data_IF_863076101484
#
_entry.id   IF_863076101484
#
_cell.length_a   1.000
_cell.length_b   1.000
_cell.length_c   1.000
_cell.angle_alpha   90.00
_cell.angle_beta   90.00
_cell.angle_gamma   90.00
#
_symmetry.space_group_name_H-M   'P 1'
#
loop_
_entity.id
_entity.type
_entity.pdbx_description
1 polymer ?
#
# COMPACT_ATOMS: atom_id res chain seq x y z
N UNK A 1 -4.53 12.72 -16.04
CA UNK A 1 -4.95 11.06 -15.15
C UNK A 1 -6.05 10.58 -16.16
N UNK A 2 -5.84 9.63 -16.01
CA UNK A 2 -7.49 8.49 -16.86
C UNK A 2 -8.73 8.45 -15.56
N UNK A 3 -9.88 8.32 -15.96
CA UNK A 3 -10.81 8.23 -15.04
C UNK A 3 -10.96 7.14 -14.24
N UNK A 4 -9.75 5.67 -14.73
CA UNK A 4 -9.53 4.87 -13.79
C UNK A 4 -8.24 5.06 -12.73
N UNK A 5 -7.77 5.93 -12.68
CA UNK A 5 -6.77 6.79 -11.67
C UNK A 5 -6.97 7.54 -11.01
N UNK A 6 -8.25 8.10 -11.37
CA UNK A 6 -9.28 9.14 -10.25
C UNK A 6 -10.34 8.78 -9.68
N UNK A 7 -10.63 7.27 -9.97
CA UNK A 7 -11.18 6.52 -9.05
C UNK A 7 -10.95 5.86 -8.18
N UNK A 8 -9.43 5.27 -8.43
CA UNK A 8 -8.20 4.73 -7.34
C UNK A 8 -8.08 5.46 -6.57
N UNK A 9 -7.41 7.10 -6.63
CA UNK A 9 -7.35 7.79 -5.97
C UNK A 9 -8.02 7.88 -4.75
N UNK A 10 -9.80 8.21 -5.38
CA UNK A 10 -11.17 8.83 -4.40
C UNK A 10 -11.14 7.44 -3.21
N UNK A 11 -10.76 6.36 -3.69
CA UNK A 11 -11.36 5.06 -2.67
C UNK A 11 -9.90 5.27 -2.07
N UNK A 12 -8.40 5.08 -2.38
CA UNK A 12 -7.40 5.63 -1.22
C UNK A 12 -7.56 6.49 -0.44
N UNK A 13 -7.99 8.23 -0.79
CA UNK A 13 -8.05 8.95 -0.15
C UNK A 13 -9.55 9.07 0.77
N UNK A 14 -10.41 8.01 0.64
CA UNK A 14 -11.67 7.75 1.50
C UNK A 14 -10.94 6.89 2.60
N UNK A 15 -10.21 5.67 2.55
CA UNK A 15 -9.46 4.79 3.31
C UNK A 15 -8.29 5.78 4.21
N UNK A 16 -8.22 6.95 3.69
CA UNK A 16 -7.50 7.45 4.37
C UNK A 16 -8.17 8.57 5.58
N UNK A 17 -9.85 8.24 5.56
CA UNK A 17 -10.55 9.41 6.50
C UNK A 17 -10.12 8.89 7.58
N UNK A 18 -10.74 9.50 9.26
CA UNK A 18 -9.81 9.06 10.59
C UNK A 18 -11.04 8.17 11.05
N UNK A 19 -12.23 7.88 10.63
CA UNK A 19 -12.94 6.78 10.11
C UNK A 19 -12.48 5.51 9.63
N UNK A 20 -11.66 5.06 9.02
CA UNK A 20 -10.91 4.47 8.78
C UNK A 20 -9.29 3.84 9.41
N UNK A 21 -8.80 5.35 10.20
CA UNK A 21 -7.63 4.61 10.57
C UNK A 21 -7.56 3.63 11.91
N UNK A 22 -8.48 3.07 12.33
CA UNK A 22 -8.28 1.92 13.23
C UNK A 22 -8.85 0.81 12.32
N UNK A 23 -9.57 0.84 11.41
CA UNK A 23 -9.73 -0.11 10.00
C UNK A 23 -9.12 -1.16 9.59
N UNK A 24 -7.61 -0.13 9.67
CA UNK A 24 -5.87 -0.43 8.37
C UNK A 24 -4.99 -0.73 9.64
N UNK A 25 -3.83 -1.69 9.60
CA UNK A 25 -3.11 -2.10 10.06
C UNK A 25 -2.00 -0.74 10.28
N UNK A 26 -1.13 -0.23 10.83
CA UNK A 26 -0.40 1.05 11.02
C UNK A 26 0.53 0.72 9.63
N UNK A 27 1.26 -0.56 9.36
CA UNK A 27 1.87 -0.14 7.85
C UNK A 27 1.50 0.29 6.48
N UNK A 28 0.35 -0.73 6.80
CA UNK A 28 -0.67 -0.18 5.53
C UNK A 28 -0.97 1.10 5.47
N UNK A 29 -1.67 1.77 6.67
CA UNK A 29 -2.14 3.09 6.78
C UNK A 29 -0.71 4.20 6.34
N UNK A 30 0.51 4.12 7.23
CA UNK A 30 1.72 4.65 6.29
C UNK A 30 2.18 4.61 4.66
N UNK A 31 1.48 3.02 4.46
CA UNK A 31 1.47 2.90 2.45
C UNK A 31 0.65 4.00 2.12
N UNK A 32 -0.50 4.06 2.84
CA UNK A 32 -1.28 4.76 2.12
C UNK A 32 -0.78 6.33 2.19
N UNK A 33 -0.59 6.56 3.51
CA UNK A 33 -0.44 8.02 3.12
C UNK A 33 1.28 8.36 2.63
N UNK A 34 1.90 7.73 2.30
CA UNK A 34 3.32 7.87 1.68
C UNK A 34 2.49 8.11 0.15
N UNK A 35 1.71 7.26 -0.39
CA UNK A 35 1.32 7.73 -1.74
C UNK A 35 0.81 8.93 -2.32
N UNK A 36 -0.51 9.18 -0.64
CA UNK A 36 -0.49 10.60 -0.63
C UNK A 36 0.20 11.44 -1.34
N UNK A 37 1.09 11.94 -0.42
CA UNK A 37 2.05 13.02 -0.57
C UNK A 37 2.83 12.72 -1.90
N UNK A 38 2.92 11.05 -2.48
CA UNK A 38 3.42 11.33 -3.94
C UNK A 38 2.02 11.55 -4.76
N UNK A 39 0.67 12.15 -4.51
CA UNK A 39 -0.36 12.57 -5.25
C UNK A 39 -0.57 10.65 -5.89
N UNK A 40 -0.71 9.85 -5.32
CA UNK A 40 -1.07 8.35 -5.98
C UNK A 40 -0.12 8.60 -7.63
N UNK A 41 1.05 8.98 -7.68
CA UNK A 41 1.56 8.30 -9.06
C UNK A 41 2.78 8.17 -8.70
N UNK A 42 2.90 7.06 -7.70
CA UNK A 42 3.99 5.78 -7.65
C UNK A 42 3.24 4.70 -8.11
N UNK A 43 4.37 4.30 -8.97
CA UNK A 43 4.11 2.69 -9.68
C UNK A 43 3.73 1.90 -8.52
N UNK A 44 4.26 2.14 -7.59
CA UNK A 44 3.49 0.98 -6.41
C UNK A 44 2.12 0.88 -6.15
N UNK A 45 1.22 2.14 -6.00
CA UNK A 45 -0.07 2.23 -6.33
C UNK A 45 -0.73 1.99 -7.62
N UNK A 46 0.30 1.88 -8.48
CA UNK A 46 -0.24 1.83 -9.56
C UNK A 46 -0.41 0.10 -9.93
N UNK A 47 0.42 -0.25 -9.77
CA UNK A 47 0.34 -1.63 -9.51
C UNK A 47 -0.43 -2.62 -8.38
N UNK A 48 -0.67 -2.11 -7.25
CA UNK A 48 -1.51 -2.74 -6.05
C UNK A 48 -2.95 -2.16 -6.87
N UNK A 49 -3.23 -0.95 -7.47
CA UNK A 49 -4.38 -1.01 -7.79
C UNK A 49 -5.40 -1.36 -8.85
N UNK A 50 -4.39 -1.93 -9.84
CA UNK A 50 -4.07 -2.66 -10.86
C UNK A 50 -4.77 -4.22 -10.50
N UNK A 51 -4.16 -4.64 -9.80
CA UNK A 51 -4.40 -5.81 -8.89
C UNK A 51 -5.92 -6.03 -8.73
N UNK A 52 -6.07 -5.00 -7.24
CA UNK A 52 -7.59 -4.64 -6.47
C UNK A 52 -8.52 -4.39 -7.52
N UNK A 53 -8.48 -3.93 -8.84
CA UNK A 53 -9.25 -3.79 -9.96
C UNK A 53 -9.76 -5.01 -10.56
N UNK A 54 -8.77 -5.32 -11.02
CA UNK A 54 -8.32 -7.10 -11.57
C UNK A 54 -9.91 -7.78 -10.63
N UNK A 55 -9.15 -8.08 -9.38
CA UNK A 55 -10.10 -8.38 -8.38
C UNK A 55 -11.18 -8.38 -8.19
N UNK A 56 -11.72 -6.81 -8.21
CA UNK A 56 -12.86 -6.43 -7.69
C UNK A 56 -13.94 -7.01 -9.18
N UNK A 57 -13.34 -6.57 -10.40
CA UNK A 57 -14.42 -7.47 -11.36
C UNK A 57 -14.28 -8.93 -11.15
N UNK A 58 -13.44 -9.80 -11.46
CA UNK A 58 -13.69 -11.05 -11.24
C UNK A 58 -14.32 -11.78 -9.91
N UNK A 59 -14.23 -11.22 -8.99
CA UNK A 59 -15.18 -11.21 -8.05
C UNK A 59 -16.76 -10.40 -7.66
N UNK A 60 -17.10 -9.55 -9.03
CA UNK A 60 -17.96 -8.57 -9.08
C UNK A 60 -18.61 -8.01 -7.49
N UNK A 61 -16.99 -7.48 -6.76
CA UNK A 61 -16.83 -6.69 -5.72
C UNK A 61 -17.25 -5.31 -5.91
N UNK A 62 -17.66 -4.30 -5.35
CA UNK A 62 -16.42 -2.77 -4.99
C UNK A 62 -15.38 -2.64 -4.97
N UNK A 63 -14.58 -2.11 -5.83
CA UNK A 63 -13.62 -1.73 -5.29
C UNK A 63 -12.54 -1.28 -4.43
N UNK A 64 -13.58 -0.61 -3.70
CA UNK A 64 -12.88 0.25 -2.20
C UNK A 64 -13.48 -1.03 -1.43
N UNK A 65 -14.56 -2.52 -1.23
CA UNK A 65 -14.17 -3.44 -0.28
C UNK A 65 -13.15 -4.11 -0.71
N UNK A 66 -12.55 -4.23 -1.94
CA UNK A 66 -11.45 -5.26 -2.05
C UNK A 66 -9.76 -4.66 -1.69
N UNK A 67 -10.26 -3.14 -2.17
CA UNK A 67 -8.81 -2.07 -1.95
C UNK A 67 -8.82 -2.33 -0.06
N UNK A 68 -9.42 -1.98 0.53
CA UNK A 68 -9.81 -2.80 2.17
C UNK A 68 -9.37 -3.68 2.72
N UNK A 69 -9.80 -4.90 1.90
CA UNK A 69 -9.54 -6.56 2.72
C UNK A 69 -8.08 -6.59 1.99
N UNK A 70 -7.50 -6.21 1.08
CA UNK A 70 -6.12 -6.30 0.77
C UNK A 70 -5.21 -5.54 1.50
N UNK A 71 -5.61 -4.05 1.85
CA UNK A 71 -4.37 -3.91 3.03
C UNK A 71 -5.07 -4.34 4.08
N UNK A 72 -5.95 -4.76 4.67
CA UNK A 72 -6.00 -4.93 6.10
C UNK A 72 -5.19 -6.42 6.20
N UNK A 73 -4.68 -7.25 5.34
CA UNK A 73 -4.02 -8.27 5.72
C UNK A 73 -2.38 -7.60 5.48
N UNK A 74 -2.16 -6.28 5.05
CA UNK A 74 -0.84 -5.86 5.32
C UNK A 74 -0.69 -5.47 6.32
N UNK A 75 0.01 -6.32 7.21
CA UNK A 75 0.01 -6.20 8.70
C UNK A 75 1.91 -5.72 9.14
N UNK A 76 2.48 -6.17 8.47
CA UNK A 76 3.88 -6.56 8.81
C UNK A 76 4.82 -5.56 7.57
N UNK A 77 6.28 -5.60 7.59
CA UNK A 77 6.84 -4.17 7.11
C UNK A 77 6.92 -5.41 5.22
N UNK A 78 7.36 -6.42 5.48
CA UNK A 78 7.65 -7.82 4.89
C UNK A 78 6.26 -7.19 3.85
N UNK A 79 5.03 -7.32 4.09
CA UNK A 79 4.06 -6.91 3.30
C UNK A 79 3.93 -5.88 2.34
N UNK A 80 4.23 -4.82 2.80
CA UNK A 80 4.50 -3.53 2.14
C UNK A 80 5.62 -3.76 1.04
N UNK A 81 6.64 -4.62 1.51
CA UNK A 81 7.62 -4.72 0.69
C UNK A 81 7.15 -5.72 -1.29
N UNK A 82 6.03 -6.22 -0.82
CA UNK A 82 5.35 -7.16 -1.61
C UNK A 82 4.15 -6.04 -2.49
N UNK A 83 3.66 -5.06 -2.36
CA UNK A 83 3.03 -4.24 -2.76
C UNK A 83 4.13 -3.02 -3.67
N UNK A 84 5.23 -2.76 -3.12
CA UNK A 84 6.42 -2.22 -3.96
C UNK A 84 6.95 -2.93 -4.77
N UNK A 85 6.64 -3.08 -5.73
CA UNK A 85 7.63 -3.97 -6.99
C UNK A 85 9.16 -2.82 -7.14
N UNK A 86 9.07 -1.97 -6.90
CA UNK A 86 10.28 -1.06 -7.45
C UNK A 86 11.41 -1.11 -6.21
N UNK A 87 12.72 -1.15 -6.33
CA UNK A 87 13.49 -0.82 -5.73
C UNK A 87 13.62 0.84 -5.10
N UNK A 88 13.73 1.71 -5.82
CA UNK A 88 13.76 2.92 -5.43
C UNK A 88 12.87 3.72 -4.77
N UNK A 89 11.31 2.94 -5.38
CA UNK A 89 10.50 3.34 -4.11
C UNK A 89 10.27 2.76 -3.12
N UNK A 90 10.90 1.28 -2.79
CA UNK A 90 11.40 0.85 -1.50
C UNK A 90 12.06 1.93 -0.50
N UNK A 91 12.91 1.84 -0.99
CA UNK A 91 14.35 2.85 -0.61
C UNK A 91 13.23 4.41 -0.17
N UNK A 92 12.69 5.31 -1.04
CA UNK A 92 11.65 6.15 -0.74
C UNK A 92 10.46 5.97 0.42
N UNK A 93 9.87 5.05 0.42
CA UNK A 93 8.97 4.66 1.88
C UNK A 93 9.81 4.54 2.66
N UNK A 94 11.19 3.66 2.79
CA UNK A 94 11.67 3.67 4.07
C UNK A 94 12.19 5.20 4.60
N UNK A 95 12.66 5.43 3.66
CA UNK A 95 13.01 7.43 4.31
C UNK A 95 12.14 8.37 4.59
N UNK A 96 10.74 7.86 4.24
CA UNK A 96 9.29 8.29 4.32
C UNK A 96 8.98 7.98 5.81
N UNK A 97 8.62 6.45 6.18
CA UNK A 97 8.54 5.78 7.28
C UNK A 97 9.59 5.72 8.36
N UNK A 98 10.31 6.06 8.09
CA UNK A 98 11.84 6.45 9.40
C UNK A 98 11.73 4.68 10.09
N UNK A 99 11.49 3.90 9.20
CA UNK A 99 11.76 2.47 9.67
C UNK A 99 12.75 1.90 8.74
N UNK A 100 13.46 1.73 9.90
CA UNK A 100 15.28 0.51 9.82
C UNK A 100 14.70 -0.38 10.16
N UNK A 101 14.57 -1.27 9.52
CA UNK A 101 14.30 -2.47 9.39
C UNK A 101 15.61 -3.65 10.00
N UNK A 102 15.81 -4.15 11.32
CA UNK A 102 16.65 -4.42 12.17
C UNK A 102 17.30 -5.84 10.92
N UNK A 103 18.24 -5.86 10.52
CA UNK A 103 18.63 -6.72 9.82
C UNK A 103 18.84 -8.02 10.82
N UNK A 104 18.31 -9.36 11.31
CA UNK A 104 18.35 -10.56 11.40
C UNK A 104 20.05 -10.68 11.41
N UNK A 105 21.29 -10.35 12.13
CA UNK A 105 22.41 -10.69 12.05
C UNK A 105 22.19 -12.19 12.12
N UNK A 106 22.35 -12.66 10.27
CA UNK A 106 22.65 -13.99 10.46
C UNK A 106 24.52 -14.81 11.05
N UNK A 107 23.46 -15.20 12.43
CA UNK A 107 24.72 -15.70 13.27
C UNK A 107 25.73 -16.24 12.12
N UNK A 108 26.88 -16.09 11.76
CA UNK A 108 28.16 -16.38 11.32
C UNK A 108 28.46 -17.53 11.83
N UNK A 109 28.13 -18.73 11.04
CA UNK A 109 28.72 -20.13 11.80
C UNK A 109 30.59 -19.55 12.08
N UNK A 110 30.84 -19.47 13.58
CA UNK A 110 31.73 -19.70 13.88
C UNK A 110 32.40 -21.29 14.25
#
# INVERSE_FOLDING_TARGET
MNQHQQTVKKCCESLLEPTCEAALPPIAYRYLRWNELEQFQTKSIEWFSLNAVLLAELETRSLHDVLLTELRRVAQLEDVHRLIPHEKERQAFYQFSNVIPFQKREKGRC
#
